data_IF_370430804270
#
_entry.id   IF_370430804270
#
_cell.length_a   1.000
_cell.length_b   1.000
_cell.length_c   1.000
_cell.angle_alpha   90.00
_cell.angle_beta   90.00
_cell.angle_gamma   90.00
#
_symmetry.space_group_name_H-M   'P 1'
#
loop_
_entity.id
_entity.type
_entity.pdbx_description
1 polymer ?
#
# COMPACT_ATOMS: atom_id res chain seq x y z
N UNK A 1 16.45 5.52 9.65
CA UNK A 1 16.87 3.81 9.65
C UNK A 1 16.26 3.13 8.31
N UNK A 2 17.50 2.77 7.84
CA UNK A 2 17.04 1.92 6.62
C UNK A 2 16.58 0.15 6.76
N UNK A 3 14.93 0.25 6.32
CA UNK A 3 14.10 -1.35 6.25
C UNK A 3 15.15 -2.31 6.29
N UNK A 4 15.40 -3.39 6.33
CA UNK A 4 16.11 -4.80 5.92
C UNK A 4 15.65 -5.50 5.72
N UNK A 5 14.10 -5.76 5.83
CA UNK A 5 13.22 -6.54 5.52
C UNK A 5 11.56 -6.11 5.16
N UNK A 6 11.13 -6.90 3.97
CA UNK A 6 9.35 -6.28 4.61
C UNK A 6 8.75 -7.81 4.44
N UNK A 7 7.52 -7.87 5.49
CA UNK A 7 6.88 -8.97 5.24
C UNK A 7 5.39 -8.56 5.14
N UNK A 8 4.54 -9.29 4.20
CA UNK A 8 3.40 -8.81 4.26
C UNK A 8 2.59 -10.45 4.58
N UNK A 9 1.65 -10.04 5.15
CA UNK A 9 0.61 -11.04 5.58
C UNK A 9 -0.36 -11.49 4.18
N UNK A 10 -0.54 -12.53 4.27
CA UNK A 10 -1.18 -13.34 3.39
C UNK A 10 -2.31 -13.03 2.65
N UNK A 11 -3.30 -12.11 3.18
CA UNK A 11 -4.66 -11.86 3.21
C UNK A 11 -4.33 -10.29 2.49
N UNK A 12 -3.13 -9.75 3.17
CA UNK A 12 -3.13 -8.31 2.31
C UNK A 12 -2.46 -8.11 1.29
N UNK A 13 -1.70 -9.04 0.71
CA UNK A 13 -1.22 -9.75 -0.49
C UNK A 13 -2.35 -10.08 -1.50
N UNK A 14 -3.01 -10.77 -0.72
CA UNK A 14 -4.56 -11.42 -1.92
C UNK A 14 -5.21 -10.40 -2.48
N UNK A 15 -5.08 -9.09 -1.40
CA UNK A 15 -5.92 -7.70 -1.64
C UNK A 15 -5.67 -7.40 -2.76
N UNK A 16 -3.96 -7.11 -2.74
CA UNK A 16 -3.34 -6.23 -3.75
C UNK A 16 -3.08 -6.87 -5.03
N UNK A 17 -3.12 -8.17 -5.42
CA UNK A 17 -2.98 -9.43 -6.43
C UNK A 17 -4.73 -9.47 -7.00
N UNK A 18 -5.60 -9.12 -6.38
CA UNK A 18 -7.04 -8.82 -6.54
C UNK A 18 -6.91 -7.73 -7.36
N UNK A 19 -6.35 -6.64 -6.55
CA UNK A 19 -6.73 -5.27 -6.63
C UNK A 19 -6.09 -4.83 -8.66
N UNK A 20 -4.85 -5.78 -8.25
CA UNK A 20 -3.90 -5.77 -9.65
C UNK A 20 -4.56 -6.49 -10.95
N UNK A 21 -5.06 -7.56 -10.21
CA UNK A 21 -6.29 -8.30 -11.38
C UNK A 21 -7.59 -7.20 -11.90
N UNK A 22 -7.71 -6.27 -11.40
CA UNK A 22 -9.24 -5.80 -11.44
C UNK A 22 -9.28 -5.75 -12.85
N UNK A 23 -8.25 -4.77 -13.41
CA UNK A 23 -7.72 -4.68 -14.75
C UNK A 23 -6.80 -4.68 -15.42
N UNK A 24 -6.82 -4.77 -16.98
CA UNK A 24 -5.99 -4.89 -17.97
C UNK A 24 -5.74 -3.36 -18.43
N UNK A 25 -6.25 -2.64 -18.21
CA UNK A 25 -6.77 -1.47 -18.95
C UNK A 25 -5.30 0.23 -18.52
N UNK A 26 -5.28 0.01 -16.86
CA UNK A 26 -5.33 1.34 -16.63
C UNK A 26 -4.34 0.32 -14.98
N UNK A 27 -3.19 1.36 -14.77
CA UNK A 27 -2.61 0.84 -13.61
C UNK A 27 -3.64 1.22 -12.48
N UNK A 28 -3.52 -0.05 -11.35
CA UNK A 28 -4.29 0.40 -9.94
C UNK A 28 -3.40 0.79 -9.24
N UNK A 29 -3.40 1.80 -7.91
CA UNK A 29 -2.83 1.71 -6.66
C UNK A 29 -3.10 1.54 -5.58
N UNK A 30 -2.60 1.75 -4.17
CA UNK A 30 -2.86 1.57 -2.92
C UNK A 30 -2.07 1.95 -1.92
N UNK A 31 -2.38 2.21 -0.59
CA UNK A 31 -1.58 2.26 0.71
C UNK A 31 -1.09 1.06 1.16
N UNK A 32 -0.28 0.74 1.74
CA UNK A 32 0.26 -0.51 2.52
C UNK A 32 0.30 -0.26 4.03
N UNK A 33 -0.46 -0.38 4.95
CA UNK A 33 -0.47 -0.30 6.05
C UNK A 33 0.22 -1.23 7.15
N UNK A 34 0.40 -1.01 8.12
CA UNK A 34 1.36 -2.09 8.83
C UNK A 34 2.37 -1.08 9.90
N UNK A 35 3.07 -1.82 10.18
CA UNK A 35 4.17 -1.41 11.48
C UNK A 35 5.48 -1.74 10.93
N UNK A 36 6.83 -0.92 11.76
CA UNK A 36 7.91 -0.85 11.66
C UNK A 36 8.60 -1.42 12.81
N UNK A 37 8.66 -2.69 12.83
CA UNK A 37 9.56 -3.23 14.21
C UNK A 37 10.95 -2.75 14.74
N UNK A 38 11.17 -2.52 15.89
CA UNK A 38 12.59 -2.21 16.00
C UNK A 38 13.77 -2.66 15.11
N UNK A 39 13.87 -4.30 14.61
CA UNK A 39 14.37 -5.25 13.90
C UNK A 39 14.76 -4.73 12.68
N UNK A 40 14.09 -3.66 12.30
CA UNK A 40 13.98 -2.96 10.77
C UNK A 40 13.07 -4.14 10.17
N UNK A 41 12.55 -4.42 10.06
CA UNK A 41 11.48 -5.36 9.64
C UNK A 41 10.20 -4.48 9.35
N UNK A 42 9.62 -4.14 8.18
CA UNK A 42 8.52 -3.73 7.69
C UNK A 42 7.22 -4.72 7.65
N UNK A 43 6.48 -4.83 8.33
CA UNK A 43 5.33 -5.38 8.59
C UNK A 43 3.85 -5.32 8.35
N UNK A 44 3.28 -5.51 6.92
CA UNK A 44 2.16 -4.99 6.20
C UNK A 44 1.03 -5.81 6.91
N UNK A 45 0.16 -5.28 7.66
CA UNK A 45 -0.95 -6.09 7.82
C UNK A 45 -2.17 -5.99 7.00
N UNK A 46 -2.54 -4.81 6.47
CA UNK A 46 -3.26 -4.50 5.30
C UNK A 46 -3.41 -3.57 4.13
N UNK A 47 -4.26 -3.40 3.50
CA UNK A 47 -4.17 -2.18 2.38
C UNK A 47 -5.31 -1.72 1.99
N UNK A 48 -5.04 -0.02 2.16
CA UNK A 48 -6.29 0.58 1.49
C UNK A 48 -5.80 1.30 0.28
N UNK A 49 -6.75 0.66 -1.16
CA UNK A 49 -7.14 0.53 -2.35
C UNK A 49 -7.62 2.01 -2.57
N UNK A 50 -6.54 2.65 -3.51
CA UNK A 50 -7.26 4.19 -3.84
C UNK A 50 -7.52 4.16 -5.61
N UNK A 51 -8.81 4.76 -5.70
CA UNK A 51 -9.10 5.54 -6.84
C UNK A 51 -7.97 6.30 -7.72
N UNK A 52 -7.67 5.91 -8.53
CA UNK A 52 -6.86 6.90 -9.49
C UNK A 52 -7.41 8.12 -9.75
N UNK A 53 -7.38 9.44 -9.79
CA UNK A 53 -7.91 10.71 -10.37
C UNK A 53 -7.30 11.09 -11.04
N UNK A 54 -6.10 10.97 -11.48
CA UNK A 54 -5.26 11.09 -12.93
C UNK A 54 -5.40 9.78 -13.42
N UNK A 55 -5.31 9.48 -14.62
CA UNK A 55 -5.37 8.53 -15.49
C UNK A 55 -4.40 8.52 -16.77
N UNK A 56 -3.96 9.81 -16.44
CA UNK A 56 -2.14 9.76 -17.31
C UNK A 56 -1.39 8.77 -17.47
N UNK A 57 -0.88 7.84 -18.38
CA UNK A 57 0.13 6.99 -18.20
C UNK A 57 1.45 7.36 -17.59
N UNK A 58 2.08 6.24 -16.69
CA UNK A 58 3.26 6.80 -15.88
C UNK A 58 3.45 7.21 -15.02
N UNK A 59 1.99 8.38 -14.49
CA UNK A 59 2.04 9.10 -13.16
C UNK A 59 0.95 8.53 -12.23
N UNK A 60 1.12 8.00 -11.08
CA UNK A 60 0.51 7.95 -10.28
C UNK A 60 0.94 8.72 -8.75
N UNK A 61 -0.07 10.02 -8.55
CA UNK A 61 0.00 10.34 -7.41
C UNK A 61 -1.35 10.02 -6.32
N UNK A 62 -0.81 10.17 -5.27
CA UNK A 62 -0.85 10.06 -4.20
C UNK A 62 -1.69 11.66 -3.72
N UNK A 63 -3.03 12.27 -3.61
CA UNK A 63 -3.03 13.22 -2.86
C UNK A 63 -2.69 13.37 -1.25
N UNK A 64 -2.73 14.46 -0.92
CA UNK A 64 -2.62 14.76 0.96
C UNK A 64 -3.37 14.77 1.81
N UNK A 65 -4.51 14.87 1.05
CA UNK A 65 -5.55 14.28 1.38
C UNK A 65 -6.17 12.80 1.65
N UNK A 66 -6.04 12.05 0.17
CA UNK A 66 -5.87 10.61 0.50
C UNK A 66 -4.97 10.24 1.54
N UNK A 67 -3.36 10.43 1.89
CA UNK A 67 -2.85 9.82 2.44
C UNK A 67 -3.24 10.57 4.09
N UNK A 68 -3.84 11.75 4.46
CA UNK A 68 -4.28 12.11 5.62
C UNK A 68 -5.62 10.79 5.80
N UNK A 69 -6.43 10.59 5.40
CA UNK A 69 -7.64 9.57 5.05
C UNK A 69 -6.60 8.60 5.46
N UNK A 70 -6.21 7.81 4.96
CA UNK A 70 -5.36 6.92 5.21
C UNK A 70 -4.74 6.75 6.58
N UNK A 71 -4.01 7.33 6.85
CA UNK A 71 -3.32 7.79 8.32
C UNK A 71 -4.82 7.68 9.68
N UNK A 72 -5.69 8.04 9.22
CA UNK A 72 -6.42 8.32 10.00
C UNK A 72 -7.04 6.83 10.12
N UNK A 73 -7.12 5.93 9.09
CA UNK A 73 -7.98 4.67 9.39
C UNK A 73 -6.63 3.80 9.63
N UNK A 74 -5.36 3.81 9.41
CA UNK A 74 -4.52 3.04 9.90
C UNK A 74 -4.57 2.90 11.10
N UNK A 75 -4.55 3.86 12.15
CA UNK A 75 -4.44 4.52 13.16
C UNK A 75 -6.14 3.67 14.05
N UNK A 76 -7.24 4.13 13.48
CA UNK A 76 -8.29 3.02 13.62
C UNK A 76 -8.51 1.89 13.98
N UNK A 77 -7.40 1.40 12.62
CA UNK A 77 -7.64 -0.51 12.13
C UNK A 77 -6.48 -0.94 13.24
N UNK A 78 -5.64 -0.52 13.58
CA UNK A 78 -4.51 -0.41 15.01
C UNK A 78 -5.25 -0.47 16.10
N UNK A 79 -6.24 0.33 16.78
CA UNK A 79 -6.76 -0.04 17.68
C UNK A 79 -8.05 -0.86 17.86
N UNK A 80 -8.61 -1.32 16.91
CA UNK A 80 -9.62 -2.14 16.70
C UNK A 80 -9.07 -3.86 16.22
N UNK A 81 -7.57 -3.94 16.47
CA UNK A 81 -6.80 -5.09 16.57
C UNK A 81 -6.93 -5.35 17.95
N UNK A 82 -6.95 -6.99 18.25
CA UNK A 82 -6.81 -7.62 19.68
C UNK A 82 -5.48 -6.71 20.64
N UNK A 83 -4.45 -6.56 19.67
CA UNK A 83 -3.31 -6.33 20.45
C UNK A 83 -3.34 -4.79 20.27
N UNK A 84 -3.98 -3.58 19.96
CA UNK A 84 -3.75 -2.43 20.01
C UNK A 84 -2.05 -2.07 19.11
N UNK A 85 -1.95 -2.54 18.05
CA UNK A 85 -0.91 -2.68 17.22
C UNK A 85 -0.92 -0.71 17.40
N UNK A 86 0.61 -0.35 16.51
CA UNK A 86 0.76 0.92 16.35
C UNK A 86 0.76 1.00 14.71
N UNK A 87 -0.42 0.98 14.19
CA UNK A 87 -0.51 0.32 12.43
C UNK A 87 -0.74 2.21 12.01
N UNK A 88 0.54 2.31 11.38
CA UNK A 88 0.32 3.41 10.42
C UNK A 88 0.69 3.04 8.51
N UNK A 89 0.97 4.28 7.60
CA UNK A 89 1.01 3.87 6.57
C UNK A 89 2.88 4.11 6.45
N UNK A 90 3.26 2.60 5.51
CA UNK A 90 4.29 1.86 5.77
C UNK A 90 4.75 2.22 4.21
N UNK A 91 3.99 1.89 3.26
CA UNK A 91 4.48 2.10 1.98
C UNK A 91 3.45 2.03 1.17
N UNK A 92 3.55 2.10 0.05
CA UNK A 92 2.08 1.82 -1.38
C UNK A 92 2.42 0.99 -2.69
N UNK A 93 1.62 0.42 -2.80
CA UNK A 93 1.98 -0.18 -4.52
C UNK A 93 1.21 0.18 -5.32
N UNK A 94 1.52 0.07 -6.74
CA UNK A 94 1.05 -0.33 -8.30
C UNK A 94 1.33 -1.35 -8.48
N UNK A 95 -0.29 -1.31 -10.08
CA UNK A 95 0.63 -2.83 -11.23
C UNK A 95 0.88 -2.14 -12.22
N UNK A 96 1.56 -2.71 -12.79
CA UNK A 96 1.96 -2.71 -14.37
C UNK A 96 1.82 -3.68 -15.41
N UNK A 97 0.03 -3.31 -15.82
CA UNK A 97 0.05 -4.31 -16.97
C UNK A 97 0.56 -4.34 -18.12
N UNK A 98 1.10 -5.47 -18.54
CA UNK A 98 1.61 -5.62 -19.57
C UNK A 98 2.95 -4.73 -19.89
N UNK A 99 3.42 -4.68 -18.90
CA UNK A 99 5.15 -3.73 -18.98
C UNK A 99 5.88 -4.94 -17.66
N UNK A 100 6.95 -5.09 -17.39
CA UNK A 100 8.34 -5.17 -17.00
C UNK A 100 7.62 -5.23 -15.01
N UNK A 101 8.04 -5.70 -14.29
CA UNK A 101 7.95 -4.97 -12.99
C UNK A 101 9.02 -3.84 -12.18
N UNK A 102 9.82 -3.87 -13.17
CA UNK A 102 11.01 -3.01 -13.07
C UNK A 102 10.40 -1.33 -12.66
N UNK A 103 10.48 -0.70 -11.81
CA UNK A 103 10.27 0.70 -11.71
C UNK A 103 10.61 1.76 -12.36
N UNK A 104 9.77 2.77 -13.04
CA UNK A 104 10.25 3.67 -14.23
C UNK A 104 11.24 4.47 -13.67
N UNK A 105 11.35 5.44 -14.26
CA UNK A 105 12.51 6.79 -13.95
C UNK A 105 11.81 7.65 -13.11
N UNK A 106 10.19 7.41 -13.12
CA UNK A 106 9.51 8.89 -12.96
C UNK A 106 9.29 9.05 -11.45
#
# INVERSE_FOLDING_TARGET
MAVEAVRIEADAYMVCLTHALSTEREEVMGLLIGEVEDERVAHIYSVIMLQRLDKRKDRVEISPEQLSDASTQAERLGILTSKQRPMRVIGWYHSHPHITVWPSQV
#
